data_IF_394606254996
#
_entry.id   IF_394606254996
#
_cell.length_a   1.000
_cell.length_b   1.000
_cell.length_c   1.000
_cell.angle_alpha   90.00
_cell.angle_beta   90.00
_cell.angle_gamma   90.00
#
_symmetry.space_group_name_H-M   'P 1'
#
loop_
_entity.id
_entity.type
_entity.pdbx_description
1 polymer ?
#
# COMPACT_ATOMS: atom_id res chain seq x y z
N UNK A 1 5.94 -21.76 -29.90
CA UNK A 1 5.56 -21.27 -28.46
C UNK A 1 6.32 -20.84 -27.37
N UNK A 2 7.38 -19.76 -27.59
CA UNK A 2 7.81 -18.99 -26.76
C UNK A 2 6.84 -17.76 -26.72
N UNK A 3 5.65 -17.59 -27.34
CA UNK A 3 4.95 -16.67 -27.47
C UNK A 3 4.03 -16.35 -25.85
N UNK A 4 3.57 -17.49 -25.50
CA UNK A 4 3.26 -16.99 -24.09
C UNK A 4 4.18 -16.53 -23.23
N UNK A 5 5.03 -16.09 -23.20
CA UNK A 5 6.09 -15.14 -22.39
C UNK A 5 5.85 -13.89 -22.45
N UNK A 6 5.39 -13.61 -23.81
CA UNK A 6 5.27 -12.09 -24.14
C UNK A 6 3.92 -11.77 -24.14
N UNK A 7 3.04 -12.46 -23.65
CA UNK A 7 1.07 -12.31 -24.02
C UNK A 7 0.63 -11.08 -22.83
N UNK A 8 0.48 -10.28 -23.16
CA UNK A 8 0.24 -9.47 -22.33
C UNK A 8 -0.91 -9.66 -21.23
N UNK A 9 -1.85 -10.48 -21.60
CA UNK A 9 -2.63 -11.36 -20.88
C UNK A 9 -2.31 -12.40 -19.69
N UNK A 10 -1.16 -12.97 -20.18
CA UNK A 10 0.02 -14.10 -19.11
C UNK A 10 0.60 -12.93 -18.26
N UNK A 11 1.31 -12.02 -18.47
CA UNK A 11 2.23 -10.92 -17.56
C UNK A 11 0.94 -10.27 -16.89
N UNK A 12 0.06 -10.02 -17.22
CA UNK A 12 -0.88 -9.44 -16.39
C UNK A 12 -1.60 -10.17 -14.97
N UNK A 13 -1.75 -11.71 -15.39
CA UNK A 13 -1.95 -12.54 -14.79
C UNK A 13 -1.17 -12.63 -13.42
N UNK A 14 0.39 -12.38 -13.82
CA UNK A 14 1.11 -12.80 -12.40
C UNK A 14 1.59 -11.46 -11.81
N UNK A 15 0.94 -10.28 -12.26
CA UNK A 15 1.42 -9.11 -11.41
C UNK A 15 0.49 -9.52 -9.75
N UNK A 16 0.98 -9.41 -8.83
CA UNK A 16 0.23 -9.44 -7.42
C UNK A 16 -0.86 -8.05 -7.67
N UNK A 17 -1.90 -8.64 -7.01
CA UNK A 17 -2.94 -7.64 -6.89
C UNK A 17 -2.41 -6.74 -6.03
N UNK A 18 -3.01 -5.09 -7.38
CA UNK A 18 -2.48 -3.57 -6.78
C UNK A 18 -3.38 -2.53 -7.17
N UNK A 19 -3.00 -1.88 -6.77
CA UNK A 19 -3.53 -0.77 -7.20
C UNK A 19 -2.97 0.77 -6.80
N UNK A 20 -1.88 1.06 -7.63
CA UNK A 20 -0.49 2.12 -7.27
C UNK A 20 -1.67 3.44 -7.16
N UNK A 21 -2.48 3.53 -8.18
CA UNK A 21 -3.24 4.93 -8.41
C UNK A 21 -4.13 5.39 -6.68
N UNK A 22 -4.53 4.11 -6.62
CA UNK A 22 -5.99 4.11 -5.54
C UNK A 22 -4.94 4.44 -4.07
N UNK A 23 -3.63 3.91 -4.00
CA UNK A 23 -3.02 4.00 -3.12
C UNK A 23 -2.33 5.79 -2.81
N UNK A 24 -2.09 6.09 -4.22
CA UNK A 24 -1.17 7.65 -4.75
C UNK A 24 -2.66 8.55 -4.17
N UNK A 25 -3.96 8.08 -4.16
CA UNK A 25 -5.31 8.70 -4.40
C UNK A 25 -5.33 9.01 -2.90
N UNK A 26 -5.37 7.83 -2.08
CA UNK A 26 -5.26 7.92 -0.82
C UNK A 26 -4.24 8.97 0.24
N UNK A 27 -3.03 8.95 -0.62
CA UNK A 27 -1.84 9.57 0.21
C UNK A 27 -2.19 11.49 0.00
N UNK A 28 -2.48 11.42 -1.06
CA UNK A 28 -2.87 12.43 -1.19
C UNK A 28 -3.95 13.49 -1.03
N UNK A 29 -4.92 12.26 -1.15
CA UNK A 29 -6.08 12.53 -0.07
C UNK A 29 -5.68 13.16 1.10
N UNK A 30 -5.52 12.37 2.13
CA UNK A 30 -5.29 12.90 3.41
C UNK A 30 -4.34 14.10 3.46
N UNK A 31 -3.36 14.46 2.26
CA UNK A 31 -2.60 15.44 2.80
C UNK A 31 -3.49 16.76 1.85
N UNK A 32 -4.07 16.42 1.61
CA UNK A 32 -5.02 17.26 1.39
C UNK A 32 -6.29 17.68 2.83
N UNK A 33 -7.24 16.89 2.92
CA UNK A 33 -7.63 16.83 3.75
C UNK A 33 -7.43 15.54 5.31
N UNK A 34 -6.78 16.33 5.99
CA UNK A 34 -6.49 15.18 7.14
C UNK A 34 -7.58 14.71 8.19
N UNK A 35 -9.06 15.32 7.68
CA UNK A 35 -10.04 14.56 8.61
C UNK A 35 -10.21 13.34 7.88
N UNK A 36 -10.08 13.37 6.53
CA UNK A 36 -10.31 12.12 6.10
C UNK A 36 -9.66 10.99 6.45
N UNK A 37 -8.78 11.55 7.24
CA UNK A 37 -8.29 9.50 7.95
C UNK A 37 -9.40 8.81 8.67
N UNK A 38 -10.22 9.74 9.35
CA UNK A 38 -11.20 8.82 10.38
C UNK A 38 -12.13 8.22 8.77
N UNK A 39 -11.87 8.23 8.42
CA UNK A 39 -13.55 7.61 6.91
C UNK A 39 -12.71 6.34 6.40
N UNK A 40 -11.05 6.20 6.88
CA UNK A 40 -10.33 4.91 6.04
C UNK A 40 -9.58 4.37 7.24
N UNK A 41 -9.22 4.71 8.31
CA UNK A 41 -8.36 4.47 10.05
C UNK A 41 -8.95 2.77 9.98
N UNK A 42 -9.93 2.87 9.66
CA UNK A 42 -10.89 1.36 9.70
C UNK A 42 -11.07 0.24 8.98
N UNK A 43 -10.36 0.37 7.52
CA UNK A 43 -10.70 0.57 6.62
C UNK A 43 -9.10 -0.42 5.70
N UNK A 44 -8.44 0.26 6.67
CA UNK A 44 -6.88 0.29 6.00
C UNK A 44 -5.90 0.14 6.87
N UNK A 45 -4.98 -0.74 6.83
CA UNK A 45 -3.77 -0.34 7.57
C UNK A 45 -2.11 -0.15 6.84
N UNK A 46 -1.16 0.20 7.79
CA UNK A 46 -0.05 0.41 6.67
C UNK A 46 0.44 -0.94 5.75
N UNK A 47 0.28 -2.27 6.23
CA UNK A 47 0.51 -2.99 5.31
C UNK A 47 -0.08 -3.45 4.59
N UNK A 48 -1.40 -2.84 3.98
CA UNK A 48 -2.36 -2.77 3.12
C UNK A 48 -1.58 -2.16 1.36
N UNK A 49 -0.48 -1.44 1.92
CA UNK A 49 0.10 -0.69 0.69
C UNK A 49 1.09 -1.72 0.24
N UNK A 50 0.89 -1.74 -1.37
CA UNK A 50 1.62 -2.48 -1.89
C UNK A 50 3.17 -2.19 -2.14
N UNK A 51 3.33 -0.27 -2.19
CA UNK A 51 4.67 -0.01 -2.51
C UNK A 51 4.89 0.13 -1.09
N UNK A 52 6.48 -0.21 -0.90
CA UNK A 52 6.90 0.37 0.26
C UNK A 52 7.00 1.54 0.80
N UNK A 53 7.16 2.07 0.02
CA UNK A 53 7.26 3.91 0.26
C UNK A 53 5.78 4.52 0.67
N UNK A 54 5.47 3.85 -0.34
CA UNK A 54 3.75 3.98 0.35
C UNK A 54 3.51 3.46 1.88
N UNK A 55 3.55 2.95 2.00
CA UNK A 55 3.22 2.25 3.73
C UNK A 55 3.74 3.14 4.59
N UNK A 56 5.41 3.97 4.05
CA UNK A 56 6.58 4.38 5.37
C UNK A 56 5.56 5.94 5.34
N UNK A 57 4.90 6.15 3.70
CA UNK A 57 4.28 7.91 3.88
C UNK A 57 3.46 7.75 4.88
N UNK A 58 2.36 6.71 4.65
CA UNK A 58 0.95 6.54 5.04
C UNK A 58 1.06 6.86 6.65
N UNK A 59 2.45 5.84 7.48
CA UNK A 59 2.49 6.09 8.49
C UNK A 59 2.99 6.85 9.50
N UNK A 60 3.46 7.87 8.53
CA UNK A 60 4.07 9.30 9.12
C UNK A 60 2.55 10.39 8.82
N UNK A 61 1.90 10.07 7.88
CA UNK A 61 0.92 10.58 7.81
C UNK A 61 -0.01 10.46 8.58
N UNK A 62 -0.41 8.96 9.20
CA UNK A 62 -1.20 8.29 10.27
C UNK A 62 -0.78 9.41 11.61
N UNK A 63 0.41 8.99 11.68
CA UNK A 63 0.60 9.15 12.86
C UNK A 63 0.96 10.61 13.41
N UNK A 64 1.22 11.94 12.29
CA UNK A 64 1.05 13.17 12.06
C UNK A 64 -0.17 13.59 12.47
N UNK A 65 -1.45 13.29 12.29
CA UNK A 65 -2.69 13.85 12.25
C UNK A 65 -3.18 12.95 13.72
N UNK A 66 -3.07 12.09 14.00
CA UNK A 66 -3.67 11.24 15.53
C UNK A 66 -2.84 12.24 16.62
N UNK A 67 -1.77 12.65 16.16
CA UNK A 67 -1.17 13.48 17.10
C UNK A 67 -1.87 14.83 17.16
N UNK A 68 -2.27 15.23 16.46
CA UNK A 68 -2.73 16.62 16.02
C UNK A 68 -2.40 17.52 15.68
N UNK A 69 -1.29 17.14 14.89
CA UNK A 69 -0.04 18.22 13.95
C UNK A 69 -0.67 17.86 12.86
N UNK A 70 -0.64 19.21 11.63
CA UNK A 70 -1.15 19.13 10.38
C UNK A 70 -0.13 18.37 9.91
N UNK A 71 -0.47 17.63 8.50
CA UNK A 71 0.22 16.42 8.06
C UNK A 71 0.08 17.31 6.11
N UNK A 72 0.64 17.91 5.63
CA UNK A 72 0.74 18.66 4.39
C UNK A 72 1.90 17.96 3.50
N UNK A 73 2.40 18.17 2.81
CA UNK A 73 3.43 17.71 1.75
C UNK A 73 4.59 18.66 2.20
N UNK A 74 4.66 19.36 2.70
CA UNK A 74 6.08 20.08 3.20
C UNK A 74 6.31 19.29 4.60
N UNK A 75 4.75 19.07 5.76
CA UNK A 75 5.45 18.71 7.10
C UNK A 75 5.77 17.15 6.96
N UNK A 76 5.23 16.66 6.18
CA UNK A 76 5.88 15.25 6.04
C UNK A 76 6.93 15.10 5.40
N UNK A 77 7.09 15.49 4.39
CA UNK A 77 8.87 15.82 3.93
C UNK A 77 9.29 16.01 4.74
N UNK A 78 9.53 16.64 6.07
CA UNK A 78 10.18 17.08 7.03
C UNK A 78 10.69 16.11 7.84
N UNK A 79 9.12 15.14 8.13
CA UNK A 79 9.02 14.29 9.52
C UNK A 79 10.09 12.92 8.69
N UNK A 80 9.53 12.86 7.29
CA UNK A 80 10.45 11.63 6.84
C UNK A 80 12.14 11.68 6.49
N UNK A 81 12.25 13.00 6.35
CA UNK A 81 13.80 13.54 6.67
C UNK A 81 14.42 13.25 7.93
N UNK A 82 13.73 13.50 8.93
CA UNK A 82 13.74 13.46 10.24
C UNK A 82 14.48 12.33 10.52
N UNK A 83 13.12 11.35 10.15
CA UNK A 83 13.76 10.16 9.80
C UNK A 83 14.51 9.10 9.43
N UNK A 84 15.24 9.73 8.29
CA UNK A 84 16.53 9.34 7.79
C UNK A 84 15.33 8.57 5.74
N UNK A 85 14.34 9.25 5.77
CA UNK A 85 13.73 8.21 4.64
C UNK A 85 13.23 9.18 3.36
N UNK A 86 13.87 10.21 3.59
CA UNK A 86 13.22 10.97 2.37
C UNK A 86 13.78 10.56 1.53
N UNK A 87 15.06 9.85 1.15
CA UNK A 87 15.51 9.40 -0.46
C UNK A 87 14.54 8.32 -0.80
N UNK A 88 14.38 7.44 0.62
CA UNK A 88 13.39 6.42 -0.12
C UNK A 88 12.24 6.78 -0.33
N UNK A 89 11.45 7.28 0.28
CA UNK A 89 10.39 7.45 0.11
C UNK A 89 10.02 8.87 -1.00
N UNK A 90 11.17 9.25 -2.04
CA UNK A 90 11.17 10.51 -3.18
C UNK A 90 10.84 12.20 -2.94
N UNK A 91 11.24 12.36 -1.17
CA UNK A 91 11.22 13.07 -0.76
C UNK A 91 10.06 14.01 -0.51
N UNK A 92 10.18 15.53 -0.56
CA UNK A 92 9.28 16.53 -1.17
C UNK A 92 8.58 16.59 -2.10
N UNK A 93 9.68 16.43 -3.30
CA UNK A 93 8.74 15.92 -4.97
C UNK A 93 8.02 15.45 -5.06
N UNK A 94 8.14 13.87 -4.50
CA UNK A 94 7.26 13.07 -4.67
C UNK A 94 5.67 13.48 -3.83
N UNK A 95 5.99 13.94 -2.49
CA UNK A 95 4.68 14.27 -1.65
C UNK A 95 3.73 15.62 -2.43
N UNK A 96 4.55 16.36 -3.04
CA UNK A 96 3.94 18.14 -3.60
C UNK A 96 3.21 16.86 -4.91
N UNK A 97 3.66 15.81 -5.97
CA UNK A 97 3.08 15.36 -7.01
C UNK A 97 2.24 14.78 -6.55
N UNK A 98 1.90 13.91 -5.35
CA UNK A 98 0.55 12.97 -4.84
C UNK A 98 -0.14 14.10 -4.72
N UNK A 99 -0.14 15.50 -4.28
CA UNK A 99 -1.00 16.48 -3.87
C UNK A 99 -1.29 16.89 -5.13
N UNK A 100 -0.59 17.22 -5.97
CA UNK A 100 -1.23 18.16 -7.30
C UNK A 100 -2.02 17.04 -8.16
N UNK A 101 -1.69 15.85 -7.72
CA UNK A 101 -2.25 14.77 -8.87
C UNK A 101 -3.88 14.38 -8.45
N UNK A 102 -4.00 14.72 -7.58
CA UNK A 102 -5.50 14.25 -6.16
C UNK A 102 -6.17 15.31 -6.51
N UNK A 103 -7.46 15.38 -7.06
CA UNK A 103 -8.11 16.72 -6.93
C UNK A 103 -9.26 16.83 -5.69
N UNK A 104 -9.50 15.81 -4.95
CA UNK A 104 -9.48 15.98 -3.67
C UNK A 104 -9.53 14.47 -3.02
N UNK A 105 -10.29 14.74 -1.93
CA UNK A 105 -10.01 13.70 -1.06
C UNK A 105 -11.60 12.66 -0.87
N UNK A 106 -12.67 13.53 -1.76
CA UNK A 106 -14.00 12.74 -1.83
C UNK A 106 -14.19 11.45 -2.04
N UNK A 107 -13.63 10.76 -2.65
CA UNK A 107 -13.89 9.39 -2.70
C UNK A 107 -12.31 8.50 -2.02
N UNK A 108 -12.15 8.91 -1.52
CA UNK A 108 -10.59 8.08 -0.40
C UNK A 108 -11.34 6.76 0.27
N UNK A 109 -13.27 6.88 0.87
CA UNK A 109 -13.22 5.47 1.21
C UNK A 109 -13.38 4.45 -0.07
N UNK A 110 -13.81 5.13 -1.02
CA UNK A 110 -13.31 3.34 -2.42
C UNK A 110 -12.30 3.49 -2.54
N UNK A 111 -11.32 4.16 -2.58
CA UNK A 111 -9.77 3.68 -2.61
C UNK A 111 -9.14 3.15 -1.70
N UNK A 112 -9.62 3.26 -0.27
CA UNK A 112 -9.13 2.54 0.68
C UNK A 112 -10.05 1.37 0.22
N UNK A 113 -11.00 1.00 0.72
CA UNK A 113 -11.80 -0.06 -0.02
C UNK A 113 -11.19 -1.13 -0.93
N UNK A 114 -10.49 -0.09 -2.02
CA UNK A 114 -9.94 -1.06 -3.53
C UNK A 114 -8.29 -1.25 -2.91
N UNK A 115 -7.21 -0.51 -2.00
CA UNK A 115 -6.09 -1.19 -1.18
C UNK A 115 -6.73 -2.33 -0.27
N UNK A 116 -7.55 -1.97 0.33
CA UNK A 116 -7.52 -3.23 1.39
C UNK A 116 -8.06 -4.74 0.49
N UNK A 117 -9.00 -4.17 -0.63
CA UNK A 117 -9.56 -5.94 -1.39
C UNK A 117 -7.79 -6.27 -1.97
N UNK A 118 -6.75 -5.68 -2.82
CA UNK A 118 -5.82 -5.98 -3.16
C UNK A 118 -4.82 -6.48 -2.36
N UNK A 119 -4.88 -6.12 -0.98
CA UNK A 119 -4.04 -6.67 0.35
C UNK A 119 -4.27 -8.20 0.30
N UNK A 120 -5.94 -8.19 0.32
CA UNK A 120 -6.29 -9.70 1.06
C UNK A 120 -6.28 -10.37 -0.01
N UNK A 121 -6.33 -9.77 -1.48
CA UNK A 121 -5.92 -11.14 -2.38
C UNK A 121 -4.45 -11.54 -2.25
N UNK A 122 -3.99 -10.53 -2.25
CA UNK A 122 -1.95 -10.61 -2.28
C UNK A 122 -1.68 -11.72 -1.06
N UNK A 123 -2.52 -11.40 0.51
CA UNK A 123 -2.52 -12.69 1.61
C UNK A 123 -2.73 -13.65 1.23
N UNK A 124 -3.77 -14.21 0.34
CA UNK A 124 -4.20 -15.43 -0.25
C UNK A 124 -3.78 -16.02 -0.97
N UNK A 125 -2.67 -15.55 -1.71
CA UNK A 125 -2.13 -16.24 -2.71
C UNK A 125 -0.20 -16.34 -2.00
N UNK A 126 -0.47 -15.58 -0.93
CA UNK A 126 0.94 -16.12 -0.18
C UNK A 126 0.45 -17.02 0.45
N UNK A 127 -0.46 -17.32 1.05
CA UNK A 127 -1.22 -18.77 2.00
C UNK A 127 -1.26 -19.78 1.32
N UNK A 128 -1.45 -19.30 -0.02
CA UNK A 128 -1.36 -20.51 -0.82
C UNK A 128 -0.41 -20.86 -1.48
N UNK A 129 0.50 -20.23 -1.81
CA UNK A 129 1.96 -20.51 -2.06
C UNK A 129 2.70 -21.41 -1.16
N UNK A 130 2.40 -20.84 0.56
CA UNK A 130 3.02 -21.16 1.45
C UNK A 130 2.56 -22.75 1.83
N UNK A 131 1.13 -23.02 1.65
CA UNK A 131 0.76 -24.18 1.46
C UNK A 131 1.23 -25.34 0.95
N UNK A 132 1.13 -25.21 -0.28
CA UNK A 132 2.01 -25.65 -1.52
C UNK A 132 3.03 -25.83 -1.24
N UNK A 133 3.71 -24.95 -0.62
CA UNK A 133 5.91 -25.23 -0.50
C UNK A 133 5.65 -26.74 0.85
N UNK A 134 4.56 -26.33 2.04
CA UNK A 134 4.69 -27.40 2.78
C UNK A 134 4.48 -28.61 2.07
N UNK A 135 3.38 -29.36 1.42
CA UNK A 135 2.88 -29.91 0.98
C UNK A 135 4.16 -30.61 0.74
N UNK A 136 4.94 -29.77 -0.31
CA UNK A 136 6.01 -30.24 -1.33
C UNK A 136 7.01 -30.83 -0.59
N UNK A 137 7.50 -30.23 0.58
CA UNK A 137 8.39 -30.23 1.71
C UNK A 137 8.45 -30.14 2.90
N UNK A 138 7.47 -31.12 3.43
CA UNK A 138 7.22 -31.09 4.92
C UNK A 138 8.44 -31.11 5.73
N UNK A 139 9.85 -30.84 6.15
CA UNK A 139 11.05 -30.84 6.32
C UNK A 139 10.09 -31.55 7.80
N UNK A 140 9.48 -32.60 7.84
CA UNK A 140 9.61 -33.49 8.97
C UNK A 140 8.02 -33.26 9.81
N UNK A 141 7.31 -31.96 9.14
CA UNK A 141 6.31 -31.99 9.73
C UNK A 141 5.08 -32.94 9.34
N UNK A 142 4.16 -33.20 10.25
CA UNK A 142 3.36 -34.15 10.17
C UNK A 142 1.96 -33.68 9.20
N UNK A 143 1.49 -33.69 8.33
CA UNK A 143 0.03 -33.13 7.58
C UNK A 143 -0.64 -32.62 8.51
N UNK A 144 -1.08 -32.88 9.90
CA UNK A 144 -2.06 -32.03 10.66
C UNK A 144 -1.33 -30.92 10.97
N UNK A 145 -0.12 -30.40 11.09
CA UNK A 145 0.71 -29.40 11.20
C UNK A 145 0.93 -28.60 9.83
N UNK A 146 0.64 -29.34 8.53
CA UNK A 146 0.42 -28.18 7.84
C UNK A 146 -0.81 -27.63 7.37
N UNK A 147 -1.62 -28.17 7.83
CA UNK A 147 -3.55 -27.51 7.47
C UNK A 147 -3.84 -26.68 9.06
#
# INVERSE_FOLDING_TARGET
MTDMIDDPAAQAVRRPPQSINSEQSILGGLMIDNNALDSIVDIIQPDDFYRRDHKIIYEHIAAMIQRGRPADSLTVAESLRDAGLDTDTGGFAYLAELVNNTPSAANIRRYAEIVHDKSVLRQLISAGDHMVTCALQPEGRETAQIL
#
